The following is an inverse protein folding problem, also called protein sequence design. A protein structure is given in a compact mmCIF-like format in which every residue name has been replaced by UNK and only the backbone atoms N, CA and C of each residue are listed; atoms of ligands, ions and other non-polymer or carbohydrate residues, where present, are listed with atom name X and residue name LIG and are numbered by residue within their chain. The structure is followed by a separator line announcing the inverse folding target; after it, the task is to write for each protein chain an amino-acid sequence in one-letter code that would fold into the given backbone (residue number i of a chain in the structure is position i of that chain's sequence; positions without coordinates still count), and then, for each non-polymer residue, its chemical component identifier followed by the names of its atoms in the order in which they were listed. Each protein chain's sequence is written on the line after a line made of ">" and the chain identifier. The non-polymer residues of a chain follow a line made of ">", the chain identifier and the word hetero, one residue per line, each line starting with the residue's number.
data_IF_262314811959
#
_entry.id   IF_262314811959
#
_cell.length_a   1.000
_cell.length_b   1.000
_cell.length_c   1.000
_cell.angle_alpha   90.00
_cell.angle_beta   90.00
_cell.angle_gamma   90.00
#
_symmetry.space_group_name_H-M   'P 1'
#
loop_
_entity.id
_entity.type
_entity.pdbx_description
1 polymer ?
#
# COMPACT_ATOMS: atom_id res chain seq x y z
N UNK A 1 -13.07 -60.50 -30.51
CA UNK A 1 -13.05 -59.79 -29.24
C UNK A 1 -12.48 -58.66 -29.01
N UNK A 2 -12.87 -57.63 -28.43
CA UNK A 2 -13.20 -56.36 -28.80
C UNK A 2 -11.62 -55.69 -27.44
N UNK A 3 -10.57 -54.78 -28.69
CA UNK A 3 -9.34 -54.02 -27.68
C UNK A 3 -10.02 -53.03 -26.71
N UNK A 4 -9.59 -52.99 -25.72
CA UNK A 4 -9.96 -51.84 -24.72
C UNK A 4 -8.80 -51.17 -24.92
N UNK A 5 -8.66 -49.82 -25.44
CA UNK A 5 -7.71 -49.05 -25.44
C UNK A 5 -7.98 -48.04 -24.39
N UNK A 6 -6.91 -47.70 -23.18
CA UNK A 6 -7.04 -46.62 -21.98
C UNK A 6 -6.21 -45.49 -22.02
N UNK A 7 -7.14 -45.11 -22.63
CA UNK A 7 -6.69 -43.44 -22.98
C UNK A 7 -6.13 -42.95 -21.68
N UNK A 8 -5.14 -42.40 -20.69
CA UNK A 8 -4.85 -41.80 -19.68
C UNK A 8 -4.69 -40.33 -20.18
N UNK A 9 -5.83 -39.63 -19.62
CA UNK A 9 -5.79 -37.97 -19.60
C UNK A 9 -4.95 -37.93 -18.39
N UNK A 10 -4.08 -36.73 -18.91
CA UNK A 10 -2.86 -36.21 -18.29
C UNK A 10 -3.72 -35.07 -17.92
N UNK A 11 -4.31 -34.69 -16.70
CA UNK A 11 -4.69 -33.56 -16.23
C UNK A 11 -3.46 -32.47 -16.11
N UNK A 12 -2.65 -31.80 -16.57
CA UNK A 12 -1.76 -30.91 -15.99
C UNK A 12 -2.20 -29.94 -15.06
N UNK A 13 -2.33 -29.81 -14.36
CA UNK A 13 -2.93 -29.11 -13.28
C UNK A 13 -1.68 -27.42 -13.41
N UNK A 14 -2.04 -26.72 -14.07
CA UNK A 14 -1.36 -25.34 -13.92
C UNK A 14 -1.98 -24.89 -12.99
N UNK A 15 -0.33 -25.29 -12.51
CA UNK A 15 -0.41 -24.03 -10.78
C UNK A 15 -0.36 -23.12 -11.07
N UNK A 16 -1.94 -22.15 -11.32
CA UNK A 16 -1.44 -20.42 -11.60
C UNK A 16 -0.65 -20.43 -10.07
N UNK A 17 0.34 -19.28 -10.94
CA UNK A 17 1.06 -18.36 -9.38
C UNK A 17 0.23 -17.29 -8.95
N UNK A 18 -0.78 -17.48 -8.58
CA UNK A 18 -1.87 -16.49 -7.54
C UNK A 18 -0.56 -16.35 -6.26
N UNK A 19 -0.49 -14.78 -6.14
CA UNK A 19 -0.45 -14.31 -5.18
C UNK A 19 -1.14 -15.12 -3.94
N UNK A 20 -0.36 -15.97 -2.54
CA UNK A 20 -1.02 -16.44 -1.70
C UNK A 20 -1.58 -15.03 -0.86
N UNK A 21 -2.21 -14.80 -0.92
CA UNK A 21 -2.84 -14.01 0.41
C UNK A 21 -4.15 -15.01 1.60
N UNK A 22 -3.08 -15.24 3.08
CA UNK A 22 -3.60 -15.98 3.61
C UNK A 22 -4.13 -14.95 4.90
N UNK A 23 -5.72 -14.99 5.30
CA UNK A 23 -5.85 -14.09 6.34
C UNK A 23 -6.20 -14.53 7.96
N UNK A 24 -5.86 -14.77 8.89
CA UNK A 24 -6.24 -15.32 9.70
C UNK A 24 -6.60 -14.65 10.93
N UNK A 25 -8.47 -14.45 11.29
CA UNK A 25 -8.63 -13.93 11.84
C UNK A 25 -9.35 -13.91 13.24
N UNK A 26 -9.12 -13.11 14.17
CA UNK A 26 -9.46 -13.02 15.63
C UNK A 26 -10.40 -12.49 16.70
N UNK A 27 -10.68 -12.82 17.58
CA UNK A 27 -11.87 -12.23 17.52
C UNK A 27 -12.08 -10.89 18.50
N UNK A 28 -10.78 -10.39 18.44
CA UNK A 28 -10.61 -9.23 19.55
C UNK A 28 -10.40 -7.87 18.09
N UNK A 29 -10.83 -8.48 16.58
CA UNK A 29 -10.74 -7.48 15.51
C UNK A 29 -9.57 -7.25 15.05
N UNK A 30 -8.82 -7.92 15.88
CA UNK A 30 -7.00 -8.29 14.69
C UNK A 30 -6.80 -9.74 14.17
N UNK A 31 -6.58 -9.16 12.75
CA UNK A 31 -6.08 -10.29 11.98
C UNK A 31 -4.56 -10.67 11.73
N UNK A 32 -4.49 -11.83 11.34
CA UNK A 32 -2.44 -11.80 10.85
C UNK A 32 -2.97 -12.06 9.34
N UNK A 33 -2.04 -11.21 8.78
CA UNK A 33 -2.37 -11.56 7.11
C UNK A 33 -0.98 -11.86 6.48
N UNK A 34 -0.85 -12.66 5.87
CA UNK A 34 0.21 -13.20 5.32
C UNK A 34 0.38 -13.31 3.61
N UNK A 35 1.12 -12.65 2.62
CA UNK A 35 1.11 -12.08 1.80
C UNK A 35 2.22 -12.79 1.18
N UNK A 36 2.25 -13.57 -0.03
CA UNK A 36 3.61 -14.59 -0.48
C UNK A 36 3.33 -13.62 -2.18
N UNK A 37 4.39 -12.94 -2.22
CA UNK A 37 4.67 -12.42 -3.84
C UNK A 37 5.85 -12.49 -4.24
N UNK A 38 6.38 -12.64 -5.94
CA UNK A 38 7.06 -13.18 -6.25
C UNK A 38 7.71 -11.73 -6.90
N UNK A 39 9.37 -11.56 -6.36
CA UNK A 39 9.62 -10.22 -6.13
C UNK A 39 11.14 -10.52 -6.85
N UNK A 40 11.25 -9.90 -8.15
CA UNK A 40 12.65 -9.59 -8.94
C UNK A 40 13.72 -8.90 -8.29
N UNK A 41 14.97 -9.71 -7.85
CA UNK A 41 15.80 -8.61 -7.20
C UNK A 41 17.16 -8.59 -7.77
N UNK A 42 17.53 -7.42 -8.39
CA UNK A 42 19.06 -7.24 -8.60
C UNK A 42 20.17 -7.96 -7.73
N UNK A 43 21.92 -8.31 -7.98
CA UNK A 43 22.52 -8.18 -7.40
C UNK A 43 22.83 -7.41 -6.96
N UNK A 44 23.06 -7.15 -5.43
CA UNK A 44 24.10 -6.09 -4.76
C UNK A 44 23.00 -5.53 -4.01
N UNK A 45 22.82 -4.15 -3.30
CA UNK A 45 21.83 -2.96 -3.26
C UNK A 45 20.86 -3.00 -4.25
N UNK A 46 19.59 -3.58 -3.63
CA UNK A 46 18.21 -3.33 -4.06
C UNK A 46 17.50 -2.62 -3.20
N UNK A 47 16.23 -1.99 -3.61
CA UNK A 47 14.96 -1.62 -3.17
C UNK A 47 12.91 -3.00 -3.34
N UNK A 48 13.33 -3.43 -2.63
CA UNK A 48 11.71 -4.01 -2.83
C UNK A 48 10.68 -3.43 -1.67
N UNK A 49 9.37 -3.41 -1.95
CA UNK A 49 8.76 -2.41 -1.99
C UNK A 49 7.38 -3.47 -2.10
N UNK A 50 6.32 -3.36 -1.29
CA UNK A 50 4.92 -4.14 -1.37
C UNK A 50 3.90 -3.09 -0.82
N UNK A 51 3.31 -2.96 -2.28
CA UNK A 51 2.17 -1.73 -2.13
C UNK A 51 1.08 -2.52 -2.06
N UNK A 52 -0.32 -1.55 -1.58
CA UNK A 52 -1.03 -2.37 -1.18
C UNK A 52 -1.60 -3.42 0.26
N UNK A 53 -0.69 -2.83 1.23
CA UNK A 53 -0.69 -3.16 2.48
C UNK A 53 -1.85 -2.83 3.42
N UNK A 54 -2.24 -3.37 4.49
CA UNK A 54 -3.60 -3.28 5.15
C UNK A 54 -3.16 -1.65 6.00
N UNK A 55 -4.50 -1.09 5.84
CA UNK A 55 -4.31 0.66 6.05
C UNK A 55 -4.10 0.33 7.96
N UNK A 56 -4.41 -0.49 8.53
CA UNK A 56 -4.78 -0.38 9.96
C UNK A 56 -3.37 -1.62 10.16
N UNK A 57 -2.64 -1.69 9.28
CA UNK A 57 -1.21 -2.86 9.91
C UNK A 57 -0.66 -2.09 11.24
N UNK A 58 -0.16 -2.89 12.07
CA UNK A 58 0.91 -2.72 13.30
C UNK A 58 2.10 -2.51 12.64
N UNK A 59 3.10 -1.50 12.87
CA UNK A 59 4.09 -1.73 11.84
C UNK A 59 5.32 -2.20 12.69
N UNK A 60 5.04 -2.76 13.93
CA UNK A 60 6.51 -3.42 14.83
C UNK A 60 5.77 -5.02 15.14
N UNK A 61 4.41 -5.43 14.46
CA UNK A 61 4.63 -6.85 13.82
C UNK A 61 4.91 -7.13 12.57
N UNK A 62 5.51 -6.50 11.52
CA UNK A 62 5.83 -6.70 10.23
C UNK A 62 7.17 -7.70 10.26
N UNK A 63 6.92 -8.70 9.59
CA UNK A 63 7.79 -9.73 9.09
C UNK A 63 8.00 -9.93 8.19
N UNK A 64 9.08 -10.08 7.28
CA UNK A 64 9.60 -10.09 5.67
C UNK A 64 10.87 -11.19 5.84
N UNK A 65 10.57 -12.24 4.92
CA UNK A 65 11.52 -13.49 4.48
C UNK A 65 11.21 -14.07 3.03
N UNK A 66 11.88 -14.34 2.65
CA UNK A 66 12.40 -15.58 1.33
C UNK A 66 11.90 -16.61 1.78
N UNK A 67 11.10 -16.95 1.37
CA UNK A 67 10.80 -18.64 0.86
C UNK A 67 11.72 -19.52 0.20
N UNK A 68 12.23 -18.73 -0.89
CA UNK A 68 12.86 -19.35 -1.87
C UNK A 68 14.45 -19.87 -1.62
N UNK A 69 15.19 -18.88 -1.22
CA UNK A 69 16.28 -18.84 -0.20
C UNK A 69 16.58 -17.84 0.81
N UNK A 70 16.36 -18.26 2.12
CA UNK A 70 16.47 -17.55 3.15
C UNK A 70 17.77 -16.40 3.44
N UNK A 71 18.83 -17.10 2.60
CA UNK A 71 20.28 -17.05 3.50
C UNK A 71 20.81 -16.25 1.98
N UNK A 72 20.33 -15.84 0.86
CA UNK A 72 20.28 -15.17 -0.34
C UNK A 72 20.33 -13.49 -0.79
N UNK A 73 19.41 -13.22 0.52
CA UNK A 73 19.91 -11.67 0.91
C UNK A 73 19.62 -11.35 1.84
N UNK A 74 20.00 -10.13 2.23
CA UNK A 74 20.03 -9.75 4.15
C UNK A 74 19.58 -8.28 3.72
N UNK A 75 18.83 -8.18 4.91
CA UNK A 75 17.75 -6.78 5.07
C UNK A 75 18.59 -5.97 5.23
N UNK A 76 18.96 -4.84 5.43
CA UNK A 76 19.81 -3.63 5.84
C UNK A 76 18.68 -2.97 6.14
N UNK A 77 17.08 -2.62 5.58
CA UNK A 77 16.54 -1.36 6.22
C UNK A 77 15.32 -1.60 5.88
N UNK A 78 14.43 -1.24 6.91
CA UNK A 78 12.47 -1.95 6.75
C UNK A 78 12.27 -0.08 6.88
N UNK A 79 11.12 -0.05 6.19
CA UNK A 79 11.31 1.16 6.02
C UNK A 79 9.38 1.36 5.88
N UNK A 80 8.42 1.68 6.70
CA UNK A 80 7.09 2.02 6.39
C UNK A 80 6.88 2.95 6.19
N UNK A 81 5.83 3.37 4.89
CA UNK A 81 5.51 4.38 4.72
C UNK A 81 3.75 4.86 4.58
N UNK A 82 3.41 5.40 5.92
CA UNK A 82 2.38 6.25 6.54
C UNK A 82 1.92 7.21 5.30
N UNK A 83 2.52 8.38 4.71
CA UNK A 83 1.95 9.20 3.97
C UNK A 83 1.04 8.87 2.71
N UNK A 84 -0.13 8.38 3.39
CA UNK A 84 -1.06 8.26 2.15
C UNK A 84 -1.63 9.22 1.77
N UNK A 85 -1.40 9.11 0.11
CA UNK A 85 -2.48 10.29 -0.64
C UNK A 85 -3.82 10.58 0.13
N UNK A 86 -3.73 11.74 0.64
CA UNK A 86 -5.45 12.12 1.17
C UNK A 86 -5.39 13.59 0.65
N UNK A 87 -6.70 13.80 0.89
CA UNK A 87 -6.98 16.02 0.29
C UNK A 87 -5.84 16.57 1.41
N UNK A 88 -5.58 16.17 2.72
CA UNK A 88 -4.39 17.43 3.20
C UNK A 88 -2.96 17.11 2.72
N UNK A 89 -2.57 15.92 2.44
CA UNK A 89 -1.50 15.37 2.34
C UNK A 89 -0.98 16.09 0.53
N UNK A 90 -2.35 15.98 -0.17
CA UNK A 90 -1.64 16.48 -1.72
C UNK A 90 -1.82 17.90 -1.27
N UNK A 91 -2.54 18.69 -0.79
CA UNK A 91 -2.73 20.40 -0.67
C UNK A 91 -1.63 20.57 -0.03
N UNK A 92 -0.97 19.79 1.49
CA UNK A 92 0.17 20.56 1.75
C UNK A 92 1.97 20.39 0.81
N UNK A 93 1.62 19.21 -0.38
CA UNK A 93 2.44 19.53 -1.27
C UNK A 93 2.55 20.48 -2.25
N UNK A 94 1.15 20.85 -2.10
CA UNK A 94 0.51 21.85 -3.09
C UNK A 94 1.00 23.74 -2.54
N UNK A 95 1.30 23.72 -1.71
CA UNK A 95 1.39 25.13 -1.56
C UNK A 95 2.87 25.92 -2.16
N UNK A 96 2.30 26.50 -2.54
CA UNK A 96 2.92 27.78 -3.50
C UNK A 96 2.54 27.18 -5.03
N UNK A 97 1.46 26.66 -5.25
CA UNK A 97 1.17 25.67 -6.65
C UNK A 97 -0.49 26.64 -6.85
N UNK A 98 -0.39 26.84 -8.29
CA UNK A 98 -1.78 26.64 -8.70
C UNK A 98 -2.89 25.71 -8.81
N UNK A 99 -4.31 26.28 -7.93
CA UNK A 99 -5.26 24.97 -7.75
C UNK A 99 -6.50 26.10 -8.38
N UNK A 100 -7.67 25.20 -8.45
CA UNK A 100 -8.82 25.92 -8.53
C UNK A 100 -10.07 25.65 -8.11
N UNK A 101 -11.03 26.32 -8.00
CA UNK A 101 -11.66 26.51 -6.53
C UNK A 101 -13.06 26.18 -6.96
N UNK A 102 -13.45 25.59 -6.50
CA UNK A 102 -15.05 24.95 -6.84
C UNK A 102 -16.27 26.48 -7.57
N UNK A 103 -15.82 27.46 -7.55
CA UNK A 103 -16.02 28.44 -8.38
C UNK A 103 -15.62 28.69 -9.65
N UNK A 104 -14.45 28.05 -10.07
CA UNK A 104 -13.81 27.98 -10.92
C UNK A 104 -12.69 29.30 -11.22
N UNK A 105 -13.03 30.13 -10.43
CA UNK A 105 -11.44 30.54 -10.30
C UNK A 105 -10.14 30.23 -9.77
N UNK A 106 -9.03 30.47 -10.86
CA UNK A 106 -7.91 30.13 -10.01
C UNK A 106 -7.13 31.41 -9.15
N UNK A 107 -6.07 30.56 -8.28
CA UNK A 107 -5.44 30.93 -7.52
C UNK A 107 -4.26 30.13 -6.73
N UNK A 108 -3.53 30.61 -6.06
CA UNK A 108 -2.00 30.01 -4.92
C UNK A 108 -2.64 29.53 -4.08
N UNK A 109 -2.20 28.62 -3.95
CA UNK A 109 -2.41 27.69 -2.60
C UNK A 109 -1.32 28.40 -1.44
N UNK A 110 -1.39 28.93 -0.31
CA UNK A 110 -1.11 30.08 0.11
C UNK A 110 -0.77 29.31 2.25
N UNK A 111 -1.70 28.08 2.28
CA UNK A 111 -1.52 27.25 3.19
C UNK A 111 -2.72 26.07 3.19
N UNK A 112 -2.09 25.27 3.92
CA UNK A 112 -2.70 23.97 3.14
C UNK A 112 -3.69 23.31 4.77
N UNK A 113 -4.60 22.22 4.98
CA UNK A 113 -4.98 22.12 6.27
C UNK A 113 -3.70 20.80 7.27
N UNK A 114 -3.73 20.83 8.19
CA UNK A 114 -2.66 19.82 9.28
C UNK A 114 -3.18 18.16 8.53
N UNK A 115 -2.03 17.93 8.55
CA UNK A 115 -2.08 16.57 8.29
C UNK A 115 -1.79 16.01 9.40
N UNK A 116 -2.78 14.48 9.77
CA UNK A 116 -2.96 14.25 11.06
C UNK A 116 -3.89 14.58 12.24
N UNK A 117 -3.88 13.61 13.09
CA UNK A 117 -4.88 13.91 14.25
C UNK A 117 -5.00 15.20 15.25
N UNK A 118 -3.90 16.04 15.21
CA UNK A 118 -3.69 17.72 15.31
C UNK A 118 -3.59 18.37 13.95
N UNK A 119 -5.16 18.57 13.96
CA UNK A 119 -5.82 19.65 12.41
C UNK A 119 -6.18 20.76 13.14
N UNK A 120 -5.34 21.15 14.49
CA UNK A 120 -5.54 22.31 14.82
C UNK A 120 -4.67 23.66 14.40
N UNK A 121 -5.42 24.06 13.15
CA UNK A 121 -5.49 25.88 13.41
C UNK A 121 -4.67 26.35 12.03
N UNK A 122 -4.16 25.43 10.90
CA UNK A 122 -4.07 25.53 9.76
C UNK A 122 -5.26 25.54 8.77
N UNK A 123 -5.94 26.48 8.44
CA UNK A 123 -7.06 26.41 7.44
C UNK A 123 -6.27 26.67 5.61
N UNK A 124 -6.80 25.86 5.13
CA UNK A 124 -6.67 25.66 3.75
C UNK A 124 -7.17 27.53 3.34
N UNK A 125 -6.18 28.11 2.68
CA UNK A 125 -6.02 29.62 1.95
C UNK A 125 -5.46 29.66 1.11
N UNK A 126 -5.87 30.54 -0.24
CA UNK A 126 -6.33 30.55 -1.64
C UNK A 126 -5.66 32.23 -1.90
N UNK A 127 -4.88 32.43 -2.73
CA UNK A 127 -4.55 33.92 -2.90
C UNK A 127 -5.21 33.89 -4.36
N UNK A 128 -6.14 34.55 -4.70
CA UNK A 128 -6.75 34.93 -6.19
C UNK A 128 -5.70 35.15 -7.32
N UNK A 129 -6.30 35.10 -8.05
CA UNK A 129 -5.44 35.95 -8.98
C UNK A 129 -5.87 38.03 -9.31
N UNK A 130 -7.62 37.38 -8.92
CA UNK A 130 -7.89 39.21 -8.50
C UNK A 130 -7.25 39.60 -7.34
N UNK A 131 -6.22 39.01 -6.59
CA UNK A 131 -5.43 39.59 -5.23
C UNK A 131 -6.29 39.43 -4.17
N UNK A 132 -7.79 38.99 -4.42
CA UNK A 132 -8.79 38.48 -2.88
C UNK A 132 -8.35 37.35 -2.37
N UNK A 133 -7.90 36.88 -1.35
CA UNK A 133 -7.64 36.09 -0.24
C UNK A 133 -9.00 35.44 0.15
N UNK A 134 -8.60 34.26 -0.04
CA UNK A 134 -9.99 33.18 0.48
C UNK A 134 -9.87 31.89 1.71
N UNK A 135 -10.35 32.26 2.55
CA UNK A 135 -10.16 31.16 3.95
C UNK A 135 -10.81 30.44 3.92
N UNK A 136 -10.29 28.90 3.84
CA UNK A 136 -11.46 27.60 3.75
C UNK A 136 -12.19 27.32 2.73
N UNK A 137 -11.59 27.30 1.26
CA UNK A 137 -11.87 27.24 0.17
C UNK A 137 -11.61 25.81 -0.46
N UNK A 138 -12.92 25.18 -0.29
CA UNK A 138 -12.98 24.19 -1.31
C UNK A 138 -12.60 23.99 -2.99
N UNK A 139 -11.00 23.32 -2.84
CA UNK A 139 -10.61 22.99 -3.75
C UNK A 139 -11.02 22.00 -4.41
N UNK A 140 -11.31 22.77 -5.72
CA UNK A 140 -11.90 21.64 -6.98
C UNK A 140 -10.97 20.34 -7.67
N UNK A 141 -9.94 20.73 -7.60
CA UNK A 141 -9.31 20.13 -8.70
C UNK A 141 -7.97 20.99 -8.93
N UNK A 142 -7.10 20.24 -9.24
CA UNK A 142 -5.40 20.06 -8.83
C UNK A 142 -4.62 19.93 -10.58
N UNK A 143 -4.09 20.67 -10.83
CA UNK A 143 -3.20 20.67 -12.12
C UNK A 143 -2.39 19.42 -12.56
N UNK A 144 -2.01 18.96 -10.90
CA UNK A 144 -1.01 18.07 -11.03
C UNK A 144 -0.89 17.22 -10.03
N UNK A 145 -0.61 15.88 -9.80
CA UNK A 145 -0.16 14.92 -8.52
C UNK A 145 1.30 15.32 -7.96
N UNK A 146 1.23 15.86 -6.73
CA UNK A 146 2.22 15.79 -6.31
C UNK A 146 3.59 14.46 -6.46
N UNK A 147 4.47 14.21 -7.00
CA UNK A 147 5.46 13.51 -6.87
C UNK A 147 5.73 12.88 -5.28
N UNK A 148 5.55 11.45 -5.13
CA UNK A 148 6.54 10.55 -3.82
C UNK A 148 5.20 10.59 -2.92
N UNK A 149 3.88 10.94 -3.06
CA UNK A 149 2.74 10.58 -2.90
C UNK A 149 2.92 9.24 -2.61
N UNK A 150 2.21 8.66 -2.27
CA UNK A 150 2.00 7.02 -1.94
C UNK A 150 0.58 7.35 -1.46
N UNK A 151 -0.53 6.74 -2.93
CA UNK A 151 -1.94 6.27 -2.74
C UNK A 151 -2.21 5.32 -2.02
N UNK A 152 -1.38 4.11 -1.68
CA UNK A 152 -1.69 3.01 -0.74
C UNK A 152 -0.66 3.18 0.27
N UNK A 153 -0.84 2.47 1.54
CA UNK A 153 0.03 1.78 2.48
C UNK A 153 1.40 0.80 1.86
N UNK A 154 2.57 1.61 1.89
CA UNK A 154 3.63 0.73 0.86
C UNK A 154 4.46 0.50 2.43
N UNK A 155 5.10 -0.81 2.25
CA UNK A 155 6.21 -1.27 3.09
C UNK A 155 7.62 -1.45 2.50
N UNK A 156 9.01 -1.01 2.51
CA UNK A 156 9.81 -0.79 1.70
C UNK A 156 10.80 -1.59 2.42
N UNK A 157 12.02 -2.51 1.57
CA UNK A 157 12.94 -3.08 2.21
C UNK A 157 13.93 -2.59 1.42
N UNK A 158 15.26 -2.03 2.12
CA UNK A 158 16.59 -2.22 1.60
C UNK A 158 17.27 -3.51 1.97
N UNK A 159 17.90 -4.04 0.82
CA UNK A 159 18.19 -5.55 1.01
C UNK A 159 19.82 -5.68 -0.15
N UNK A 160 20.45 -6.40 0.61
CA UNK A 160 21.64 -6.85 -0.45
C UNK A 160 21.43 -8.55 -0.60
N UNK A 161 21.69 -8.64 -1.81
CA UNK A 161 21.40 -9.95 -2.64
C UNK A 161 22.63 -10.25 -3.34
N UNK A 162 23.08 -11.40 -3.27
CA UNK A 162 24.12 -12.12 -4.22
C UNK A 162 24.10 -12.29 -5.21
N UNK A 163 22.63 -12.62 -5.83
CA UNK A 163 22.63 -12.73 -7.04
C UNK A 163 21.51 -12.07 -7.39
N UNK A 164 21.29 -11.85 -8.95
CA UNK A 164 20.01 -11.37 -9.73
C UNK A 164 18.79 -12.71 -9.91
N UNK A 165 17.96 -12.73 -8.77
CA UNK A 165 16.60 -13.72 -9.05
C UNK A 165 15.55 -13.37 -8.43
N UNK A 166 14.61 -14.06 -9.22
CA UNK A 166 13.16 -13.95 -8.58
C UNK A 166 13.33 -14.83 -7.25
N UNK A 167 12.53 -14.01 -5.80
CA UNK A 167 12.53 -14.58 -5.25
C UNK A 167 11.25 -14.73 -5.01
N UNK A 168 10.51 -16.01 -4.72
CA UNK A 168 8.93 -16.29 -3.18
C UNK A 168 9.47 -15.48 -1.71
N UNK A 169 8.47 -14.53 -1.75
CA UNK A 169 8.63 -13.66 -0.47
C UNK A 169 7.50 -13.32 0.53
N UNK A 170 7.73 -14.13 1.59
CA UNK A 170 6.34 -13.92 2.73
C UNK A 170 6.92 -12.64 3.38
N UNK A 171 5.67 -11.75 3.32
CA UNK A 171 5.14 -10.78 4.21
C UNK A 171 4.43 -11.22 5.55
N UNK A 172 4.50 -11.22 6.67
CA UNK A 172 3.32 -11.60 7.74
C UNK A 172 3.48 -9.99 8.43
N UNK A 173 2.18 -9.86 8.60
CA UNK A 173 1.92 -8.75 9.85
C UNK A 173 0.67 -8.71 10.16
N UNK A 174 0.78 -8.00 11.25
CA UNK A 174 -1.36 -7.94 11.75
C UNK A 174 -2.08 -6.95 11.71
N UNK A 175 -3.05 -6.59 11.21
CA UNK A 175 -3.83 -5.76 10.89
C UNK A 175 -4.86 -5.69 11.94
N UNK A 176 -5.70 -4.48 12.29
CA UNK A 176 -6.90 -4.06 13.13
C UNK A 176 -8.22 -3.81 12.07
N UNK A 177 -9.36 -3.95 12.37
CA UNK A 177 -10.65 -3.62 11.83
C UNK A 177 -11.47 -5.37 11.42
N UNK A 178 -10.86 -6.17 11.14
CA UNK A 178 -11.62 -7.56 10.93
C UNK A 178 -12.00 -8.33 12.17
N UNK A 179 -13.49 -8.48 11.52
CA UNK A 179 -14.42 -8.45 12.47
C UNK A 179 -15.35 -10.11 11.50
N UNK A 180 -15.33 -11.08 12.36
CA UNK A 180 -15.94 -12.63 12.22
C UNK A 180 -16.88 -12.90 12.84
N UNK A 181 -18.06 -13.31 12.27
CA UNK A 181 -19.02 -13.98 13.00
C UNK A 181 -19.56 -15.73 12.47
N UNK A 182 -19.93 -16.42 13.11
CA UNK A 182 -20.42 -17.96 12.62
C UNK A 182 -21.77 -18.57 13.65
N UNK A 183 -22.56 -18.64 12.82
CA UNK A 183 -24.07 -19.11 13.38
C UNK A 183 -23.64 -20.95 13.37
N UNK A 184 -23.66 -21.18 14.80
CA UNK A 184 -23.55 -22.88 14.33
C UNK A 184 -25.02 -23.01 14.69
N UNK A 185 -25.58 -24.54 13.79
CA UNK A 185 -26.85 -25.18 14.12
C UNK A 185 -26.53 -26.73 13.94
N UNK A 186 -26.49 -27.52 15.76
CA UNK A 186 -26.51 -28.49 15.79
C UNK A 186 -27.74 -28.60 15.74
N UNK A 187 -27.99 -30.50 14.67
CA UNK A 187 -28.85 -31.19 15.27
C UNK A 187 -29.09 -32.35 15.66
#
# INVERSE_FOLDING_TARGET
>A
MKKLIFTLVLFVIAAALYAQVEITVYNEGYALVKDVRNVAVEKGIDTVSFADVASKIEPQSVLFKSLSDPDLFTILEQNYRYDLMNSATILNKLIGERVILEDGTEGTLISAPGVGGNASGAGTIVQKDDGNIVIHPEIKETKRIPEGLIARPTLSWLIDSSAKKSHSCELSYITQGIKWASDYVML
#
